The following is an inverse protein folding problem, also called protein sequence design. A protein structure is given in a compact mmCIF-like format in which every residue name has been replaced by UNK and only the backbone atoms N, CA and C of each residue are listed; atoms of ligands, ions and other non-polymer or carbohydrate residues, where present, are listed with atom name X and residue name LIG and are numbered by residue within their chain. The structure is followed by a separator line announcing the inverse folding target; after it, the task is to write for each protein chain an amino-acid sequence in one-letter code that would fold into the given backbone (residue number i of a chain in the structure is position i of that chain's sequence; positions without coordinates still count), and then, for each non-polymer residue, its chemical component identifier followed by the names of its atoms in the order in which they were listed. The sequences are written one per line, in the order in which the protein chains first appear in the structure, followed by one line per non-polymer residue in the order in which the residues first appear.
data_IF_763961494182
#
_entry.id   IF_763961494182
#
_cell.length_a   1.000
_cell.length_b   1.000
_cell.length_c   1.000
_cell.angle_alpha   90.00
_cell.angle_beta   90.00
_cell.angle_gamma   90.00
#
_symmetry.space_group_name_H-M   'P 1'
#
loop_
_entity.id
_entity.type
_entity.pdbx_description
1 polymer ?
#
# COMPACT_ATOMS: atom_id res chain seq x y z
N UNK A 1 22.47 -6.52 -4.16
CA UNK A 1 21.87 -7.39 -5.12
C UNK A 1 20.70 -7.81 -4.71
N UNK A 2 19.39 -7.39 -5.03
CA UNK A 2 18.50 -8.03 -4.69
C UNK A 2 18.17 -9.27 -4.89
N UNK A 3 18.05 -10.52 -4.41
CA UNK A 3 17.25 -11.61 -4.89
C UNK A 3 15.95 -11.42 -5.40
N UNK A 4 16.16 -12.11 -6.50
CA UNK A 4 14.91 -11.84 -7.57
C UNK A 4 13.83 -12.91 -6.69
N UNK A 5 14.09 -13.74 -5.89
CA UNK A 5 12.73 -14.38 -5.47
C UNK A 5 12.34 -13.57 -3.95
N UNK A 6 13.22 -12.68 -3.52
CA UNK A 6 12.51 -11.73 -2.66
C UNK A 6 12.04 -10.40 -3.12
N UNK A 7 12.32 -10.13 -4.06
CA UNK A 7 11.56 -8.89 -4.72
C UNK A 7 10.08 -9.33 -5.49
N UNK A 8 10.33 -10.84 -5.95
CA UNK A 8 9.03 -10.94 -5.74
C UNK A 8 7.83 -11.28 -4.97
N UNK A 9 8.53 -11.59 -3.43
CA UNK A 9 7.61 -11.86 -2.04
C UNK A 9 7.44 -10.57 -2.07
N UNK A 10 8.10 -9.82 -1.87
CA UNK A 10 7.85 -8.18 -1.05
C UNK A 10 6.32 -7.67 -2.31
N UNK A 11 6.62 -7.41 -3.54
CA UNK A 11 5.74 -7.05 -4.64
C UNK A 11 4.36 -8.20 -4.10
N UNK A 12 4.12 -9.60 -4.10
CA UNK A 12 3.42 -10.40 -3.69
C UNK A 12 2.38 -9.18 -2.20
N UNK A 13 3.55 -9.63 -0.92
CA UNK A 13 2.93 -9.12 -0.14
C UNK A 13 2.29 -7.44 0.08
N UNK A 14 2.60 -6.89 -0.78
CA UNK A 14 2.12 -5.19 -1.31
C UNK A 14 1.03 -5.45 -1.92
N UNK A 15 0.84 -6.38 -2.78
CA UNK A 15 -0.57 -7.00 -3.29
C UNK A 15 -0.97 -7.26 -2.31
N UNK A 16 -1.20 -8.02 -1.65
CA UNK A 16 -1.58 -8.72 -0.05
C UNK A 16 -2.51 -7.39 0.34
N UNK A 17 -1.34 -6.59 0.73
CA UNK A 17 -1.98 -5.25 1.86
C UNK A 17 -2.73 -4.41 1.12
N UNK A 18 -2.51 -4.18 -0.04
CA UNK A 18 -3.43 -3.31 -0.96
C UNK A 18 -4.77 -3.95 -1.07
N UNK A 19 -5.11 -5.07 -1.49
CA UNK A 19 -6.30 -6.04 -1.38
C UNK A 19 -7.28 -5.86 -0.33
N UNK A 20 -6.10 -6.04 0.77
CA UNK A 20 -6.89 -6.04 2.47
C UNK A 20 -7.33 -4.76 2.53
N UNK A 21 -6.66 -3.43 2.09
CA UNK A 21 -7.24 -2.12 2.42
C UNK A 21 -8.43 -2.12 1.25
N UNK A 22 -8.73 -2.82 0.18
CA UNK A 22 -9.81 -2.65 -0.73
C UNK A 22 -10.64 -2.95 0.46
N UNK A 23 -10.80 -4.26 0.48
CA UNK A 23 -11.83 -4.81 1.59
C UNK A 23 -12.90 -4.31 2.45
N UNK A 24 -11.80 -3.68 3.10
CA UNK A 24 -11.97 -2.79 4.50
C UNK A 24 -12.57 -1.07 3.86
N UNK A 25 -11.87 -0.75 3.12
CA UNK A 25 -12.92 0.09 2.03
C UNK A 25 -14.39 0.19 1.71
N UNK A 26 -14.47 -0.71 1.28
CA UNK A 26 -16.02 -1.53 1.34
C UNK A 26 -16.75 -1.71 2.06
N UNK A 27 -16.41 -2.29 3.03
CA UNK A 27 -16.99 -1.99 4.62
C UNK A 27 -16.93 -0.95 5.38
N UNK A 28 -16.53 -0.04 4.36
CA UNK A 28 -16.44 2.03 5.10
C UNK A 28 -15.62 1.92 6.19
N UNK A 29 -14.62 1.35 6.51
CA UNK A 29 -13.66 1.09 7.89
C UNK A 29 -12.38 2.24 7.26
N UNK A 30 -12.59 3.59 7.51
CA UNK A 30 -11.24 4.05 7.56
C UNK A 30 -10.22 4.26 8.28
N UNK A 31 -10.37 3.61 9.58
CA UNK A 31 -9.19 3.25 10.59
C UNK A 31 -8.55 2.49 10.22
N UNK A 32 -9.60 1.25 9.86
CA UNK A 32 -8.72 0.05 9.77
C UNK A 32 -7.74 0.07 8.22
N UNK A 33 -8.32 0.30 7.36
CA UNK A 33 -7.63 0.85 6.46
C UNK A 33 -6.61 1.13 6.47
N UNK A 34 -6.60 3.17 7.63
CA UNK A 34 -5.06 3.58 7.32
C UNK A 34 -4.15 2.78 7.96
N UNK A 35 -4.91 1.67 9.21
CA UNK A 35 -3.75 0.67 9.85
C UNK A 35 -3.14 -0.37 9.22
N UNK A 36 -3.61 -0.63 8.02
CA UNK A 36 -3.58 -1.34 6.85
C UNK A 36 -2.36 -0.96 6.35
N UNK A 37 -2.62 0.56 6.25
CA UNK A 37 -1.08 1.22 4.77
C UNK A 37 0.10 1.49 6.32
N UNK A 38 -0.24 2.05 7.42
CA UNK A 38 0.95 1.71 8.53
C UNK A 38 1.96 0.47 8.47
N UNK A 39 1.17 -0.68 8.33
CA UNK A 39 1.66 -1.90 8.46
C UNK A 39 2.91 -2.22 7.21
N UNK A 40 2.02 -1.29 5.75
CA UNK A 40 2.68 -1.49 4.77
C UNK A 40 3.75 -0.75 4.79
N UNK A 41 3.27 0.60 5.41
CA UNK A 41 4.61 1.50 5.29
C UNK A 41 5.88 0.86 5.91
N UNK A 42 5.83 0.36 7.18
CA UNK A 42 6.85 -0.55 7.64
C UNK A 42 7.58 -1.08 6.42
N UNK A 43 6.70 -2.04 5.86
CA UNK A 43 7.63 -2.55 4.64
C UNK A 43 8.08 -1.80 3.39
N UNK A 44 7.73 -0.58 3.00
CA UNK A 44 7.70 -0.04 1.95
C UNK A 44 9.41 0.48 2.21
N UNK A 45 9.20 1.02 3.87
CA UNK A 45 10.60 2.30 4.46
C UNK A 45 11.60 0.69 4.65
N UNK A 46 11.56 -0.48 4.61
CA UNK A 46 12.65 -1.23 4.71
C UNK A 46 13.35 -1.59 3.25
N UNK A 47 12.01 -1.85 2.45
CA UNK A 47 12.45 -2.38 0.72
C UNK A 47 11.79 -1.75 -0.40
N UNK A 48 11.37 -0.75 -0.03
CA UNK A 48 10.31 -0.45 -1.32
C UNK A 48 11.00 1.02 -1.87
N UNK A 49 10.93 1.89 -2.97
CA UNK A 49 10.85 3.21 -3.56
C UNK A 49 10.72 4.01 -2.38
N UNK A 50 10.75 5.63 -2.67
CA UNK A 50 10.94 6.48 -2.14
C UNK A 50 8.78 6.62 -2.14
N UNK A 51 8.82 6.58 -3.70
CA UNK A 51 7.35 6.68 -3.95
C UNK A 51 6.61 5.90 -3.26
N UNK A 52 6.95 4.55 -3.24
CA UNK A 52 6.05 3.77 -2.61
C UNK A 52 5.56 4.08 -0.76
N UNK A 53 6.66 4.40 -0.25
CA UNK A 53 6.61 5.25 0.94
C UNK A 53 5.80 6.17 0.97
N UNK A 54 5.82 6.81 0.25
CA UNK A 54 5.42 8.33 0.48
C UNK A 54 4.00 7.91 0.00
N UNK A 55 3.12 7.01 -0.93
CA UNK A 55 2.09 6.32 -0.71
C UNK A 55 1.68 5.66 0.15
N UNK A 56 2.21 5.21 0.96
CA UNK A 56 2.06 4.10 2.01
C UNK A 56 1.81 5.44 3.27
N UNK A 57 2.72 6.43 3.34
CA UNK A 57 2.07 7.37 4.20
C UNK A 57 0.70 8.19 4.15
N UNK A 58 0.28 8.28 2.22
CA UNK A 58 -1.18 8.66 2.00
C UNK A 58 -2.04 7.53 2.64
N UNK A 59 -1.86 7.13 2.50
CA UNK A 59 -2.90 5.85 2.90
C UNK A 59 -3.32 5.55 4.35
N UNK A 60 -1.72 5.95 5.41
CA UNK A 60 -1.81 6.01 6.75
C UNK A 60 -2.90 7.13 7.15
N UNK A 61 -2.29 8.52 6.23
CA UNK A 61 -2.89 9.51 6.80
C UNK A 61 -3.61 9.85 6.12
N UNK A 62 -4.93 9.10 5.31
CA UNK A 62 -6.06 8.85 4.60
C UNK A 62 -7.35 10.20 5.47
N UNK A 63 -7.67 10.98 4.95
CA UNK A 63 -7.95 11.85 5.82
C UNK A 63 -9.83 11.31 5.42
N UNK A 64 -10.34 10.37 4.11
CA UNK A 64 -11.53 10.28 3.86
C UNK A 64 -11.07 8.59 2.94
N UNK A 65 -12.59 7.80 3.09
CA UNK A 65 -12.78 6.94 1.80
C UNK A 65 -12.09 6.94 0.64
N UNK A 66 -12.98 8.18 -0.07
CA UNK A 66 -12.61 8.76 -1.17
C UNK A 66 -11.09 8.53 -1.65
N UNK A 67 -10.68 9.43 -0.62
CA UNK A 67 -8.94 10.00 -0.82
C UNK A 67 -8.27 8.54 -0.60
N UNK A 68 -8.50 7.68 0.10
CA UNK A 68 -7.96 6.29 0.00
C UNK A 68 -7.91 5.45 -0.83
N UNK A 69 -9.32 5.79 -1.82
CA UNK A 69 -9.37 4.76 -2.92
C UNK A 69 -8.92 5.33 -4.23
N UNK A 70 -8.30 6.78 -4.03
CA UNK A 70 -7.24 7.48 -5.51
C UNK A 70 -6.04 7.30 -5.07
N UNK A 71 -5.83 6.79 -3.87
CA UNK A 71 -4.05 6.76 -3.49
C UNK A 71 -3.98 5.25 -3.57
N UNK A 72 -5.49 4.10 -3.46
CA UNK A 72 -4.83 2.35 -3.79
C UNK A 72 -4.53 3.12 -5.33
N UNK A 73 -5.43 3.32 -6.40
CA UNK A 73 -5.18 3.90 -7.78
C UNK A 73 -4.05 3.95 -8.52
N UNK A 74 -3.33 5.11 -7.54
CA UNK A 74 -2.37 5.12 -7.84
C UNK A 74 -1.34 4.52 -7.46
N UNK A 75 -1.35 3.84 -6.16
CA UNK A 75 -0.20 2.52 -5.75
C UNK A 75 -0.38 1.39 -6.86
N UNK A 76 -1.64 0.97 -7.00
CA UNK A 76 -1.45 -0.40 -8.43
C UNK A 76 -0.99 0.35 -9.60
N UNK A 77 -1.05 1.53 -9.84
CA UNK A 77 -0.51 2.28 -11.36
C UNK A 77 0.86 2.13 -11.11
N UNK A 78 1.31 2.84 -9.96
CA UNK A 78 3.09 2.45 -9.36
C UNK A 78 3.57 0.95 -9.56
N UNK A 79 2.74 0.13 -9.22
CA UNK A 79 2.95 -1.34 -9.31
C UNK A 79 3.02 -2.02 -10.31
N UNK A 80 2.41 -1.37 -11.63
CA UNK A 80 2.44 -1.83 -12.72
C UNK A 80 3.60 -1.85 -13.56
N UNK A 81 3.48 -0.36 -13.45
CA UNK A 81 4.51 0.45 -14.16
C UNK A 81 6.56 0.11 -13.65
N UNK A 82 6.64 -0.92 -12.43
CA UNK A 82 7.47 -1.42 -11.69
C UNK A 82 8.51 -2.12 -12.47
#
# INVERSE_FOLDING_TARGET
MTDATFSARFYASIRDYLGYIEEVIKEGDLVAAQKLGHKMLGLCQMFGTPEQVVLCEALENAESLPYLQQTLTQFYALLDNS
#
